data_IF_922445236253
#
_entry.id   IF_922445236253
#
_cell.length_a   1.000
_cell.length_b   1.000
_cell.length_c   1.000
_cell.angle_alpha   90.00
_cell.angle_beta   90.00
_cell.angle_gamma   90.00
#
_symmetry.space_group_name_H-M   'P 1'
#
loop_
_entity.id
_entity.type
_entity.pdbx_description
1 polymer ?
#
# COMPACT_ATOMS: atom_id res chain seq x y z
N UNK A 1 -11.51 -7.51 27.67
CA UNK A 1 -12.94 -7.83 26.57
C UNK A 1 -13.07 -6.29 26.06
N UNK A 2 -12.98 -6.32 25.01
CA UNK A 2 -13.71 -5.17 24.19
C UNK A 2 -15.16 -5.20 23.69
N UNK A 3 -16.11 -5.29 24.62
CA UNK A 3 -17.76 -4.74 24.21
C UNK A 3 -17.73 -3.88 23.04
N UNK A 4 -18.39 -4.96 21.85
CA UNK A 4 -18.35 -3.90 20.43
C UNK A 4 -18.28 -4.13 19.51
N UNK A 5 -16.94 -5.39 19.72
CA UNK A 5 -16.38 -5.91 18.14
C UNK A 5 -17.17 -7.44 17.48
N UNK A 6 -18.08 -7.42 16.18
CA UNK A 6 -18.96 -8.02 15.89
C UNK A 6 -17.97 -9.14 15.14
N UNK A 7 -17.54 -10.28 15.90
CA UNK A 7 -16.69 -11.55 15.26
C UNK A 7 -17.26 -12.00 14.38
N UNK A 8 -16.53 -11.72 13.15
CA UNK A 8 -16.84 -12.04 11.99
C UNK A 8 -16.63 -13.68 11.40
N UNK A 9 -15.80 -14.20 12.70
CA UNK A 9 -15.13 -15.96 12.23
C UNK A 9 -16.17 -16.41 13.64
N UNK A 10 -17.32 -15.76 14.14
CA UNK A 10 -18.28 -16.60 15.37
C UNK A 10 -18.29 -17.97 14.53
N UNK A 11 -19.14 -17.82 13.67
CA UNK A 11 -19.54 -19.29 12.86
C UNK A 11 -18.76 -20.43 12.66
N UNK A 12 -17.35 -20.03 12.60
CA UNK A 12 -16.50 -21.23 12.10
C UNK A 12 -15.75 -22.26 13.26
N UNK A 13 -15.85 -23.17 12.83
CA UNK A 13 -15.46 -24.23 13.95
C UNK A 13 -13.80 -24.44 14.10
N UNK A 14 -13.48 -25.29 15.10
CA UNK A 14 -12.09 -24.26 15.66
C UNK A 14 -10.98 -24.99 14.40
N UNK A 15 -11.08 -26.01 13.76
CA UNK A 15 -11.03 -26.50 12.55
C UNK A 15 -10.57 -25.55 11.28
N UNK A 16 -11.67 -24.84 10.60
CA UNK A 16 -11.59 -24.00 10.11
C UNK A 16 -10.82 -22.75 10.03
N UNK A 17 -11.07 -22.23 11.86
CA UNK A 17 -9.86 -21.14 12.59
C UNK A 17 -8.81 -21.47 12.03
N UNK A 18 -8.34 -22.68 12.84
CA UNK A 18 -6.91 -22.82 11.83
C UNK A 18 -6.28 -22.73 10.78
N UNK A 19 -7.18 -23.43 9.44
CA UNK A 19 -7.59 -23.36 8.55
C UNK A 19 -7.31 -21.83 8.17
N UNK A 20 -7.65 -21.17 8.56
CA UNK A 20 -7.67 -19.73 8.14
C UNK A 20 -6.63 -19.13 8.89
N UNK A 21 -6.00 -19.19 9.97
CA UNK A 21 -5.01 -18.88 10.04
C UNK A 21 -3.94 -19.38 9.43
N UNK A 22 -3.97 -20.41 9.00
CA UNK A 22 -2.82 -21.29 7.96
C UNK A 22 -2.50 -20.36 6.19
N UNK A 23 -3.81 -19.82 5.98
CA UNK A 23 -3.91 -19.37 4.68
C UNK A 23 -4.03 -17.87 5.01
N UNK A 24 -3.61 -17.00 5.99
CA UNK A 24 -3.14 -15.78 6.01
C UNK A 24 -1.51 -15.68 6.32
N UNK A 25 -0.92 -16.70 6.78
CA UNK A 25 0.70 -17.11 6.53
C UNK A 25 0.95 -17.39 5.27
N UNK A 26 0.15 -18.27 4.28
CA UNK A 26 0.62 -18.34 3.44
C UNK A 26 0.56 -17.58 1.96
N UNK A 27 -0.57 -15.97 2.22
CA UNK A 27 -0.57 -14.50 1.56
C UNK A 27 0.74 -13.93 2.24
N UNK A 28 0.91 -14.03 3.31
CA UNK A 28 2.10 -13.22 4.04
C UNK A 28 3.63 -13.49 3.30
N UNK A 29 3.74 -14.58 3.05
CA UNK A 29 4.49 -15.41 2.51
C UNK A 29 4.56 -14.68 0.66
N UNK A 30 3.45 -15.31 0.50
CA UNK A 30 3.37 -14.27 -1.17
C UNK A 30 3.37 -12.68 -1.21
N UNK A 31 3.21 -12.17 -0.22
CA UNK A 31 3.49 -10.70 0.15
C UNK A 31 4.75 -10.19 -0.53
N UNK A 32 6.08 -11.25 0.06
CA UNK A 32 7.52 -10.70 -0.91
C UNK A 32 6.89 -10.28 -2.15
N UNK A 33 6.68 -11.18 -2.88
CA UNK A 33 6.40 -11.12 -4.78
C UNK A 33 6.07 -9.88 -4.62
N UNK A 34 4.96 -9.52 -4.21
CA UNK A 34 4.34 -7.86 -4.24
C UNK A 34 5.09 -7.15 -3.70
N UNK A 35 6.11 -6.90 -2.77
CA UNK A 35 6.75 -6.29 -1.88
C UNK A 35 7.83 -6.02 -3.14
N UNK A 36 8.59 -6.87 -3.87
CA UNK A 36 9.63 -7.11 -4.82
C UNK A 36 9.08 -6.27 -6.09
N UNK A 37 7.93 -6.35 -6.70
CA UNK A 37 7.08 -5.84 -7.91
C UNK A 37 6.81 -4.22 -7.78
N UNK A 38 6.31 -3.99 -6.62
CA UNK A 38 5.82 -2.60 -6.21
C UNK A 38 7.25 -1.20 -5.44
N UNK A 39 8.09 -2.37 -4.89
CA UNK A 39 9.22 -1.26 -4.23
C UNK A 39 10.30 -1.38 -4.80
N UNK A 40 10.61 -2.50 -5.21
CA UNK A 40 12.36 -3.20 -6.17
C UNK A 40 12.23 -2.57 -7.21
N UNK A 41 11.04 -2.85 -8.22
CA UNK A 41 10.92 -2.64 -9.63
C UNK A 41 10.66 -0.99 -9.61
N UNK A 42 12.26 -0.47 -10.34
CA UNK A 42 11.53 0.81 -10.33
C UNK A 42 10.51 1.55 -11.36
N UNK A 43 10.25 0.83 -12.44
CA UNK A 43 9.11 1.10 -13.40
C UNK A 43 7.54 1.05 -12.62
N UNK A 44 7.49 -0.38 -12.62
CA UNK A 44 6.30 -0.24 -11.06
C UNK A 44 6.26 1.01 -10.09
N UNK A 45 7.13 1.17 -9.47
CA UNK A 45 7.40 2.22 -8.45
C UNK A 45 6.98 3.61 -8.66
N UNK A 46 7.68 3.74 -9.93
CA UNK A 46 7.75 5.29 -10.63
C UNK A 46 6.29 5.59 -11.20
N UNK A 47 5.93 5.27 -11.75
CA UNK A 47 4.46 4.66 -12.93
C UNK A 47 3.12 4.59 -11.80
N UNK A 48 3.22 3.85 -11.37
CA UNK A 48 2.20 3.51 -9.96
C UNK A 48 1.95 4.22 -8.76
N UNK A 49 2.88 3.10 -7.93
CA UNK A 49 3.46 3.80 -6.53
C UNK A 49 3.12 4.81 -6.10
N UNK A 50 4.25 5.36 -6.25
CA UNK A 50 4.58 6.95 -6.19
C UNK A 50 3.54 7.83 -6.55
N UNK A 51 3.05 7.59 -7.39
CA UNK A 51 1.75 8.75 -7.95
C UNK A 51 0.50 8.08 -6.78
N UNK A 52 0.41 7.30 -6.96
CA UNK A 52 -0.63 6.99 -5.70
C UNK A 52 -0.43 7.53 -4.35
N UNK A 53 1.07 7.45 -4.22
CA UNK A 53 1.37 8.00 -2.64
C UNK A 53 1.38 9.46 -2.52
N UNK A 54 1.52 9.84 -3.86
CA UNK A 54 1.46 11.40 -3.69
C UNK A 54 0.14 12.04 -3.41
N UNK A 55 -1.03 11.65 -4.04
CA UNK A 55 -2.69 12.41 -3.92
C UNK A 55 -3.03 12.50 -2.42
N UNK A 56 -1.80 11.76 -2.09
CA UNK A 56 -2.61 11.68 -0.41
C UNK A 56 -1.59 13.12 0.61
N UNK A 57 -0.99 13.66 -0.73
CA UNK A 57 -0.06 14.61 0.96
C UNK A 57 0.09 16.03 -0.50
N UNK A 58 0.46 16.81 0.49
CA UNK A 58 1.05 18.13 0.12
C UNK A 58 2.51 18.55 -0.19
N UNK A 59 3.13 18.91 -1.20
CA UNK A 59 4.51 19.73 -1.34
C UNK A 59 4.89 19.91 0.10
N UNK A 60 5.86 19.94 0.58
CA UNK A 60 7.13 18.90 0.09
C UNK A 60 6.90 17.09 0.29
N UNK A 61 5.86 16.96 0.95
CA UNK A 61 5.44 15.64 1.74
C UNK A 61 5.41 14.73 0.68
N UNK A 62 4.64 15.04 -0.73
CA UNK A 62 4.37 13.98 -1.44
C UNK A 62 5.20 13.82 -1.96
N UNK A 63 6.91 14.33 -2.61
CA UNK A 63 8.36 13.75 -3.19
C UNK A 63 8.90 12.88 -1.85
N UNK A 64 8.93 13.37 -0.75
CA UNK A 64 9.43 12.47 0.51
C UNK A 64 9.14 11.27 1.31
N UNK A 65 7.79 11.56 1.13
CA UNK A 65 7.25 10.44 1.78
C UNK A 65 7.18 8.88 1.35
N UNK A 66 7.31 9.07 -0.60
CA UNK A 66 7.33 7.96 -1.16
C UNK A 66 8.58 7.26 -0.98
N UNK A 67 9.43 8.36 -1.04
CA UNK A 67 10.85 8.06 -1.15
C UNK A 67 11.92 7.71 0.35
N UNK A 68 11.47 8.03 1.17
CA UNK A 68 11.57 7.44 2.76
C UNK A 68 11.06 6.05 3.38
N UNK A 69 9.57 5.83 2.51
CA UNK A 69 8.63 4.64 2.60
C UNK A 69 9.41 3.67 1.89
N UNK A 70 9.82 3.95 0.52
CA UNK A 70 10.78 2.82 -0.08
C UNK A 70 11.93 2.72 0.25
N UNK A 71 12.30 3.84 0.80
CA UNK A 71 14.13 3.34 1.35
C UNK A 71 14.04 2.19 2.63
N UNK A 72 13.41 2.71 3.74
CA UNK A 72 12.49 1.81 4.42
C UNK A 72 12.42 0.41 4.02
N UNK A 73 11.71 0.33 3.34
CA UNK A 73 10.71 -1.32 2.83
C UNK A 73 11.98 -1.89 2.28
N UNK A 74 12.92 -1.09 1.14
CA UNK A 74 13.93 -2.08 0.71
C UNK A 74 15.14 -3.09 2.12
N UNK A 75 14.89 -1.77 3.18
CA UNK A 75 16.16 -2.05 4.29
C UNK A 75 15.39 -3.31 4.90
N UNK A 76 14.27 -3.15 5.10
CA UNK A 76 13.85 -3.88 6.32
C UNK A 76 13.27 -5.28 5.64
N UNK A 77 13.21 -5.56 4.13
CA UNK A 77 12.92 -6.81 3.57
C UNK A 77 13.85 -7.43 3.08
N UNK A 78 15.47 -7.09 2.90
CA UNK A 78 16.65 -7.31 2.55
C UNK A 78 16.30 -8.50 1.35
N UNK A 79 15.41 -8.07 -0.06
CA UNK A 79 15.24 -8.85 -0.96
C UNK A 79 15.89 -9.27 -1.46
N UNK A 80 16.97 -9.92 -1.26
CA UNK A 80 17.98 -10.53 -1.93
C UNK A 80 17.72 -12.04 -2.56
N UNK A 81 16.40 -12.35 -2.63
CA UNK A 81 15.97 -13.52 -3.24
C UNK A 81 15.79 -13.43 -5.01
N UNK A 82 15.73 -14.35 -5.56
CA UNK A 82 15.91 -14.63 -6.97
C UNK A 82 14.56 -14.21 -7.53
N UNK A 83 14.17 -13.81 -8.50
CA UNK A 83 12.84 -12.69 -8.28
C UNK A 83 11.72 -14.32 -8.84
N UNK A 84 12.45 -14.88 -9.92
CA UNK A 84 11.95 -16.33 -10.06
C UNK A 84 11.22 -17.33 -8.70
N UNK A 85 11.88 -17.39 -7.96
CA UNK A 85 11.96 -18.14 -6.80
C UNK A 85 10.93 -17.42 -5.82
N UNK A 86 10.62 -16.14 -5.97
CA UNK A 86 9.55 -15.45 -5.33
C UNK A 86 8.31 -15.19 -5.83
N UNK A 87 8.19 -15.15 -7.18
CA UNK A 87 7.12 -15.28 -7.89
C UNK A 87 6.31 -16.77 -8.13
N UNK A 88 7.57 -17.84 -8.28
CA UNK A 88 7.08 -19.16 -8.04
C UNK A 88 6.55 -19.74 -6.69
N UNK A 89 6.60 -18.91 -5.43
CA UNK A 89 6.40 -19.16 -4.46
C UNK A 89 5.21 -18.74 -4.13
N UNK A 90 4.42 -17.28 -4.77
CA UNK A 90 3.37 -16.54 -5.09
C UNK A 90 2.30 -17.24 -5.81
N UNK A 91 2.79 -17.89 -6.85
CA UNK A 91 1.97 -18.66 -7.72
C UNK A 91 1.12 -20.10 -6.82
N UNK A 92 1.95 -20.46 -6.15
CA UNK A 92 1.86 -22.20 -5.23
C UNK A 92 0.61 -21.62 -4.43
N UNK A 93 1.73 -20.74 -3.90
CA UNK A 93 0.49 -19.78 -2.80
C UNK A 93 -0.84 -19.60 -3.22
N UNK A 94 -1.16 -18.92 -4.60
CA UNK A 94 -2.35 -18.73 -4.76
C UNK A 94 -3.10 -19.80 -5.34
N UNK A 95 -2.03 -20.98 -6.20
CA UNK A 95 -2.93 -22.28 -6.55
C UNK A 95 -3.42 -22.85 -5.48
N UNK A 96 -3.14 -22.71 -3.65
CA UNK A 96 -3.46 -23.08 -2.46
C UNK A 96 -4.57 -22.77 -2.30
N UNK A 97 -4.78 -21.39 -2.55
CA UNK A 97 -6.63 -20.37 -2.53
C UNK A 97 -7.25 -20.80 -3.37
N UNK A 98 -7.01 -20.72 -4.61
CA UNK A 98 -8.06 -21.16 -5.85
C UNK A 98 -8.62 -22.20 -5.48
N UNK A 99 -7.63 -23.32 -5.55
CA UNK A 99 -8.34 -24.83 -5.21
C UNK A 99 -9.06 -24.62 -3.67
N UNK A 100 -8.78 -24.32 -2.65
CA UNK A 100 -9.45 -23.80 -1.66
C UNK A 100 -11.29 -23.50 -1.66
N UNK A 101 -11.06 -22.38 -2.43
CA UNK A 101 -12.31 -21.42 -2.78
C UNK A 101 -13.05 -22.06 -4.20
N UNK A 102 -12.07 -22.75 -5.15
CA UNK A 102 -13.11 -23.40 -5.92
C UNK A 102 -14.22 -22.66 -6.78
N UNK A 103 -15.49 -23.16 -6.73
CA UNK A 103 -16.19 -22.69 -7.31
C UNK A 103 -17.27 -22.10 -6.46
N UNK A 104 -16.71 -21.80 -4.95
CA UNK A 104 -17.42 -21.41 -4.30
C UNK A 104 -17.60 -19.66 -4.26
N UNK A 105 -18.77 -18.91 -3.10
CA UNK A 105 -18.52 -17.89 -2.74
C UNK A 105 -17.59 -17.12 -1.79
N UNK A 106 -17.30 -18.28 -1.30
CA UNK A 106 -16.17 -17.42 0.08
C UNK A 106 -15.59 -18.97 0.35
N UNK A 107 -14.34 -18.59 1.31
CA UNK A 107 -13.42 -19.39 1.50
C UNK A 107 -14.17 -20.69 2.57
N UNK A 108 -15.28 -20.30 3.66
CA UNK A 108 -15.59 -21.27 4.23
C UNK A 108 -17.15 -21.31 4.61
N UNK A 109 -17.78 -21.05 3.46
CA UNK A 109 -19.29 -21.16 3.21
C UNK A 109 -19.99 -19.55 2.55
N UNK A 110 -20.77 -19.50 2.79
CA UNK A 110 -22.40 -18.79 2.29
C UNK A 110 -21.83 -16.67 3.19
N UNK A 111 -21.31 -16.90 4.30
CA UNK A 111 -20.65 -15.99 4.74
C UNK A 111 -19.38 -15.61 4.50
N UNK A 112 -19.18 -13.96 4.17
CA UNK A 112 -17.92 -13.70 4.19
C UNK A 112 -17.13 -14.03 5.55
N UNK A 113 -15.75 -13.63 5.52
CA UNK A 113 -14.77 -14.28 6.59
C UNK A 113 -13.97 -13.39 6.86
N UNK A 114 -13.35 -13.47 7.54
CA UNK A 114 -12.18 -12.46 7.97
C UNK A 114 -10.57 -12.80 7.36
N UNK A 115 -10.52 -14.33 6.47
CA UNK A 115 -9.74 -14.39 5.78
C UNK A 115 -10.51 -14.12 4.69
N UNK A 116 -11.71 -14.02 3.54
CA UNK A 116 -11.77 -13.00 2.79
C UNK A 116 -11.60 -11.98 2.70
N UNK A 117 -11.77 -10.66 3.70
CA UNK A 117 -11.36 -10.09 3.59
C UNK A 117 -9.84 -9.64 3.77
N UNK A 118 -9.19 -10.36 4.25
CA UNK A 118 -7.99 -10.49 4.36
C UNK A 118 -7.03 -10.64 2.81
N UNK A 119 -7.91 -11.72 2.06
CA UNK A 119 -7.43 -12.00 0.90
C UNK A 119 -8.01 -11.10 0.01
N UNK A 120 -9.01 -10.31 -0.28
CA UNK A 120 -9.79 -8.98 -1.05
C UNK A 120 -8.31 -7.68 -0.27
N UNK A 121 -7.93 -7.43 0.48
CA UNK A 121 -7.26 -6.56 1.35
C UNK A 121 -5.86 -7.06 -0.16
N UNK A 122 -5.64 -7.97 0.15
CA UNK A 122 -4.15 -8.08 -0.36
C UNK A 122 -4.32 -8.05 -1.69
N UNK A 123 -4.88 -9.00 -2.39
CA UNK A 123 -5.60 -8.46 -4.00
C UNK A 123 -6.17 -7.26 -4.08
N UNK A 124 -7.23 -6.61 -3.86
CA UNK A 124 -7.55 -5.81 -4.44
C UNK A 124 -6.60 -4.22 -4.30
N UNK A 125 -5.85 -4.51 -3.82
CA UNK A 125 -4.81 -3.55 -4.21
C UNK A 125 -3.94 -3.77 -5.64
N UNK A 126 -3.87 -4.72 -5.92
CA UNK A 126 -3.25 -5.80 -7.08
C UNK A 126 -4.25 -5.60 -8.58
N UNK A 127 -5.60 -6.03 -8.10
CA UNK A 127 -6.85 -6.30 -9.00
C UNK A 127 -6.83 -4.96 -9.89
N UNK A 128 -7.03 -3.99 -8.39
CA UNK A 128 -7.67 -2.60 -9.11
C UNK A 128 -6.39 -2.06 -9.98
N UNK A 129 -5.45 -1.97 -11.14
CA UNK A 129 -4.97 -1.16 -11.69
C UNK A 129 -4.70 -0.26 -11.54
N UNK A 130 -4.39 0.10 -9.99
CA UNK A 130 -3.80 1.36 -9.76
C UNK A 130 -2.27 1.60 -9.66
N UNK A 131 -1.60 0.20 -9.71
CA UNK A 131 -0.07 0.19 -8.66
C UNK A 131 0.68 -0.51 -10.28
N UNK A 132 0.34 -1.53 -10.68
CA UNK A 132 1.00 -2.30 -11.68
C UNK A 132 0.43 -2.95 -12.48
N UNK A 133 0.61 -3.20 -13.85
CA UNK A 133 0.27 -3.93 -15.06
C UNK A 133 1.66 -4.19 -15.02
N UNK A 134 2.22 -5.45 -13.97
CA UNK A 134 3.28 -6.11 -13.75
C UNK A 134 2.64 -7.81 -14.37
N UNK A 135 3.71 -8.51 -13.90
CA UNK A 135 3.61 -10.17 -13.79
C UNK A 135 3.14 -10.30 -12.51
N UNK A 136 2.53 -10.43 -11.38
CA UNK A 136 1.62 -10.43 -10.52
C UNK A 136 0.17 -10.15 -11.05
N UNK A 137 -0.25 -9.48 -11.34
CA UNK A 137 -1.28 -8.38 -12.08
C UNK A 137 -1.78 -9.41 -13.31
N UNK A 138 -0.93 -10.15 -14.23
CA UNK A 138 -1.31 -10.84 -15.43
C UNK A 138 -1.39 -12.66 -14.70
N UNK A 139 -0.30 -12.98 -13.60
CA UNK A 139 -0.51 -14.08 -13.40
C UNK A 139 -1.99 -14.13 -12.53
N UNK A 140 -2.10 -13.15 -11.95
CA UNK A 140 -3.84 -13.58 -10.96
C UNK A 140 -4.92 -13.41 -12.14
N UNK A 141 -4.51 -12.67 -12.76
CA UNK A 141 -5.98 -12.37 -14.18
C UNK A 141 -5.91 -13.80 -14.94
N UNK A 142 -4.62 -14.34 -15.12
CA UNK A 142 -5.01 -15.27 -16.29
C UNK A 142 -4.98 -16.98 -15.06
N UNK A 143 -4.26 -16.98 -14.17
CA UNK A 143 -4.05 -18.17 -13.80
C UNK A 143 -5.25 -18.32 -12.90
N UNK A 144 -5.88 -17.45 -12.08
CA UNK A 144 -6.64 -17.93 -10.89
C UNK A 144 -7.63 -16.96 -10.96
N UNK A 145 -9.10 -17.51 -11.78
CA UNK A 145 -10.45 -16.35 -11.84
C UNK A 145 -11.64 -16.70 -10.77
N UNK A 146 -11.26 -17.61 -9.77
CA UNK A 146 -12.44 -17.69 -8.91
C UNK A 146 -12.15 -16.63 -7.61
N UNK A 147 -10.85 -16.33 -7.25
CA UNK A 147 -10.03 -15.32 -6.44
C UNK A 147 -10.63 -14.61 -6.98
N UNK A 148 -10.54 -13.88 -8.32
CA UNK A 148 -10.91 -12.60 -9.04
C UNK A 148 -12.09 -12.50 -9.15
N UNK A 149 -13.19 -13.22 -9.00
CA UNK A 149 -14.18 -13.32 -8.84
C UNK A 149 -14.93 -13.16 -6.98
N UNK A 150 -14.37 -13.74 -6.18
CA UNK A 150 -14.14 -12.99 -5.13
C UNK A 150 -13.80 -11.80 -5.03
N UNK A 151 -12.78 -11.23 -5.58
CA UNK A 151 -12.18 -9.67 -5.08
C UNK A 151 -13.29 -8.68 -5.52
N UNK A 152 -14.23 -9.38 -6.97
CA UNK A 152 -14.80 -8.21 -7.89
C UNK A 152 -16.18 -8.18 -7.09
N UNK A 153 -16.79 -9.70 -6.54
CA UNK A 153 -17.56 -9.68 -5.46
C UNK A 153 -17.70 -9.34 -4.09
N UNK A 154 -16.77 -8.63 -3.34
CA UNK A 154 -16.26 -8.21 -2.10
C UNK A 154 -16.40 -6.62 -2.87
N UNK A 155 -15.98 -5.80 -3.81
CA UNK A 155 -15.95 -5.09 -4.18
C UNK A 155 -17.29 -3.69 -4.18
N UNK A 156 -18.12 -5.15 -4.92
CA UNK A 156 -19.63 -5.04 -5.92
C UNK A 156 -20.49 -4.82 -4.41
N UNK A 157 -19.96 -5.78 -3.58
CA UNK A 157 -21.16 -5.65 -2.35
C UNK A 157 -21.09 -4.82 -1.50
N UNK A 158 -19.40 -4.21 -1.22
CA UNK A 158 -19.34 -3.34 0.35
C UNK A 158 -18.69 -2.05 -0.11
N UNK A 159 -18.42 -2.15 -1.39
CA UNK A 159 -17.40 -0.79 -1.82
C UNK A 159 -18.52 0.17 -2.85
N UNK A 160 -18.91 -0.54 -3.21
CA UNK A 160 -19.63 0.28 -4.66
C UNK A 160 -20.38 1.54 -4.46
N UNK A 161 -20.20 2.02 -3.14
CA UNK A 161 -20.84 3.49 -2.22
C UNK A 161 -19.76 4.51 -2.38
N UNK A 162 -18.68 3.86 -2.24
CA UNK A 162 -16.91 4.65 -2.44
C UNK A 162 -16.83 5.02 -3.80
N UNK A 163 -17.58 4.62 -4.63
CA UNK A 163 -17.28 5.39 -6.66
C UNK A 163 -18.68 6.66 -6.12
N UNK A 164 -19.51 6.57 -5.65
CA UNK A 164 -20.14 8.12 -5.77
C UNK A 164 -19.97 8.90 -4.46
N UNK A 165 -19.59 8.64 -2.97
CA UNK A 165 -18.64 9.30 -2.03
C UNK A 165 -17.73 10.19 -2.37
N UNK A 166 -18.25 11.06 -3.34
CA UNK A 166 -16.98 12.40 -3.39
C UNK A 166 -15.44 12.47 -2.92
N UNK A 167 -14.66 12.16 -3.76
CA UNK A 167 -13.29 12.90 -3.34
C UNK A 167 -14.25 14.10 -3.45
N UNK A 168 -13.99 15.07 -2.63
CA UNK A 168 -14.01 16.78 -2.44
C UNK A 168 -12.59 16.62 -2.64
N UNK A 169 -12.35 16.81 -4.11
CA UNK A 169 -11.45 18.01 -4.09
C UNK A 169 -11.46 18.69 -3.13
N UNK A 170 -10.98 19.45 -2.58
CA UNK A 170 -10.92 20.33 -1.58
C UNK A 170 -10.96 21.57 -2.88
N UNK A 171 -12.13 21.97 -3.53
CA UNK A 171 -11.95 23.34 -4.06
C UNK A 171 -10.83 24.11 -4.16
N UNK A 172 -9.91 23.91 -5.00
CA UNK A 172 -9.16 25.42 -4.83
C UNK A 172 -10.04 26.70 -5.16
N UNK A 173 -10.06 27.27 -3.89
CA UNK A 173 -10.88 28.57 -4.03
C UNK A 173 -9.55 29.44 -4.87
N UNK A 174 -9.86 30.27 -6.20
CA UNK A 174 -8.98 30.86 -6.75
C UNK A 174 -8.63 31.52 -5.71
N UNK A 175 -7.18 31.58 -5.64
CA UNK A 175 -6.57 32.56 -4.70
C UNK A 175 -6.37 33.78 -4.96
N UNK A 176 -7.66 34.36 -4.75
CA UNK A 176 -7.68 36.24 -4.05
C UNK A 176 -6.28 36.34 -4.29
N UNK A 177 -5.26 36.62 -4.88
CA UNK A 177 -4.15 37.05 -4.99
C UNK A 177 -3.94 39.04 -5.40
N UNK A 178 -4.26 39.17 -4.37
CA UNK A 178 -3.26 40.69 -4.28
C UNK A 178 -3.14 40.36 -2.12
N UNK A 179 -1.57 40.34 -2.33
CA UNK A 179 -0.83 40.50 -1.23
C UNK A 179 -0.89 41.85 -0.58
N UNK A 180 -2.06 42.30 0.74
CA UNK A 180 -1.62 43.52 0.63
C UNK A 180 -0.34 44.24 1.28
N UNK A 181 0.07 45.38 0.25
CA UNK A 181 1.25 45.85 0.51
C UNK A 181 1.97 45.74 1.91
N UNK A 182 2.98 45.70 2.19
CA UNK A 182 3.70 45.50 3.41
C UNK A 182 4.66 46.28 3.55
N UNK A 183 4.75 46.94 4.77
CA UNK A 183 5.45 48.35 5.24
C UNK A 183 6.68 47.44 5.02
N UNK A 184 7.96 48.26 5.04
CA UNK A 184 9.76 47.95 4.67
C UNK A 184 9.73 47.57 5.63
N UNK A 185 9.24 47.23 7.30
CA UNK A 185 9.90 46.67 8.52
C UNK A 185 9.03 45.62 8.11
N UNK A 186 8.09 44.60 8.14
CA UNK A 186 7.63 43.74 8.06
C UNK A 186 8.05 42.87 6.91
N UNK A 187 8.51 44.03 5.50
CA UNK A 187 9.00 43.03 4.93
C UNK A 187 10.82 42.39 5.20
N UNK A 188 11.08 43.02 5.85
CA UNK A 188 12.30 42.96 6.72
C UNK A 188 12.59 41.13 7.86
N UNK A 189 11.51 41.73 8.46
CA UNK A 189 11.02 40.83 9.30
C UNK A 189 10.17 39.26 9.01
N UNK A 190 9.58 39.52 7.62
CA UNK A 190 9.05 38.11 6.72
C UNK A 190 9.89 37.79 6.22
N UNK A 191 11.38 38.38 5.68
CA UNK A 191 12.30 37.83 4.33
C UNK A 191 13.17 37.23 5.84
N UNK A 192 13.69 37.57 6.73
CA UNK A 192 14.51 36.92 8.15
C UNK A 192 13.65 35.61 8.37
N UNK A 193 11.98 35.91 8.87
CA UNK A 193 11.99 34.39 9.19
C UNK A 193 11.80 33.62 8.46
N UNK A 194 11.16 33.89 6.64
CA UNK A 194 11.22 32.98 5.96
C UNK A 194 12.88 32.04 5.55
N UNK A 195 13.97 33.07 5.83
CA UNK A 195 14.86 32.84 5.81
C UNK A 195 15.47 31.36 6.80
N UNK A 196 14.62 32.08 8.25
CA UNK A 196 15.27 30.55 8.77
C UNK A 196 14.49 29.70 9.17
N UNK A 197 13.10 30.03 8.60
CA UNK A 197 11.99 28.35 8.35
C UNK A 197 12.62 27.76 7.04
N UNK A 198 13.22 28.28 6.26
CA UNK A 198 13.64 27.21 5.04
C UNK A 198 15.01 26.73 5.54
N UNK A 199 15.83 27.17 6.20
CA UNK A 199 17.05 26.78 6.94
C UNK A 199 16.54 25.72 7.50
N UNK A 200 15.33 25.96 8.59
CA UNK A 200 15.24 24.65 9.50
C UNK A 200 14.73 23.97 9.11
N UNK A 201 13.60 24.09 7.47
CA UNK A 201 13.50 23.01 6.60
C UNK A 201 14.34 22.18 6.22
N UNK A 202 15.37 22.38 5.26
CA UNK A 202 17.00 21.81 4.83
C UNK A 202 16.90 21.25 6.13
N UNK A 203 17.55 21.43 7.68
CA UNK A 203 17.80 20.54 8.42
C UNK A 203 16.88 19.90 9.14
N UNK A 204 15.60 20.13 8.94
CA UNK A 204 14.71 18.84 9.32
C UNK A 204 14.83 17.81 8.18
N UNK A 205 14.44 18.17 6.91
CA UNK A 205 14.69 17.16 6.01
C UNK A 205 16.25 17.06 5.69
N UNK A 206 17.23 17.56 5.91
CA UNK A 206 18.63 16.59 5.78
C UNK A 206 18.71 15.88 7.00
N UNK A 207 18.26 16.06 8.06
CA UNK A 207 18.29 15.24 9.60
C UNK A 207 17.24 13.88 8.98
N UNK A 208 16.22 13.98 8.56
CA UNK A 208 14.58 13.13 7.97
C UNK A 208 15.84 12.19 6.93
N UNK A 209 16.42 12.60 6.29
CA UNK A 209 17.64 11.53 4.98
C UNK A 209 18.67 11.19 5.75
N UNK A 210 19.25 11.88 6.17
CA UNK A 210 20.12 11.18 7.19
C UNK A 210 19.95 10.14 8.20
N UNK A 211 18.50 10.80 8.86
CA UNK A 211 18.30 9.31 9.77
C UNK A 211 17.70 8.19 9.03
N UNK A 212 17.86 7.80 7.82
CA UNK A 212 17.04 7.16 6.87
C UNK A 212 18.10 6.69 5.97
N UNK A 213 19.49 7.06 5.88
CA UNK A 213 20.53 6.33 5.65
C UNK A 213 20.79 5.25 6.95
N UNK A 214 20.71 3.70 6.54
CA UNK A 214 21.37 2.57 7.21
C UNK A 214 22.68 2.69 7.41
N UNK A 215 23.20 2.96 8.20
CA UNK A 215 24.97 3.01 8.73
C UNK A 215 25.24 1.25 7.55
N UNK A 216 25.88 1.62 6.41
CA UNK A 216 26.23 0.42 6.02
C UNK A 216 27.89 0.58 6.23
N UNK A 217 27.88 -0.81 7.58
CA UNK A 217 29.05 -0.68 8.01
C UNK A 217 29.71 -2.06 6.94
N UNK A 218 30.51 -1.68 5.92
CA UNK A 218 31.22 -2.47 5.27
C UNK A 218 32.39 -3.16 6.12
N UNK A 219 31.49 -4.54 5.88
CA UNK A 219 32.60 -5.61 7.03
C UNK A 219 33.22 -6.15 4.88
N UNK A 220 34.47 -5.73 5.63
CA UNK A 220 35.74 -6.35 4.82
C UNK A 220 35.95 -7.93 4.93
N UNK A 221 35.36 -8.67 3.51
CA UNK A 221 36.42 -9.63 3.91
C UNK A 221 36.57 -10.29 2.22
#
# INVERSE_FOLDING_TARGET
MKEGGHDVDRQLTMVQKSEAAAFRSLVQDADLARIFEWWIEKKSFQLGLKSLLQEDYRFPMSEIYPRWRRSKVLHERRVAAVEDELFSLAEDAYGCLESRLGRRNWFFGEHPTTVDAFVFGYFGCASLGQISDGKLSEMLSNGFPSLMELVKRVRERYFNTLSSANFVQPQSEPRKSKAPVRSPEEERTWTVSMRYAAGMMIAFFGYIYFASEPVIEFMET
#
